data_IF_518125078427
#
_entry.id   IF_518125078427
#
_cell.length_a   1.000
_cell.length_b   1.000
_cell.length_c   1.000
_cell.angle_alpha   90.00
_cell.angle_beta   90.00
_cell.angle_gamma   90.00
#
_symmetry.space_group_name_H-M   'P 1'
#
loop_
_entity.id
_entity.type
_entity.pdbx_description
1 polymer ?
#
# COMPACT_ATOMS: atom_id res chain seq x y z
N UNK A 1 28.74 3.65 9.27
CA UNK A 1 28.90 1.96 9.76
C UNK A 1 27.67 2.20 10.57
N UNK A 2 26.54 1.78 9.48
CA UNK A 2 24.53 1.79 9.95
C UNK A 2 24.29 0.12 9.65
N UNK A 3 24.63 -0.96 9.49
CA UNK A 3 24.58 -2.25 9.00
C UNK A 3 23.89 -3.00 9.51
N UNK A 4 23.77 -2.84 11.49
CA UNK A 4 22.97 -3.93 12.15
C UNK A 4 21.88 -3.31 12.22
N UNK A 5 21.54 -1.52 12.53
CA UNK A 5 20.22 -1.46 13.05
C UNK A 5 19.47 -1.26 11.65
N UNK A 6 20.27 -0.76 10.23
CA UNK A 6 19.44 -0.64 9.07
C UNK A 6 19.31 -2.02 9.02
N UNK A 7 19.70 -3.38 9.59
CA UNK A 7 19.30 -4.52 8.39
C UNK A 7 18.37 -4.91 9.63
N UNK A 8 18.37 -4.73 10.92
CA UNK A 8 16.98 -5.24 11.87
C UNK A 8 15.62 -4.27 11.45
N UNK A 9 15.85 -3.09 11.09
CA UNK A 9 15.21 -2.31 11.01
C UNK A 9 14.24 -2.28 9.42
N UNK A 10 14.57 -3.10 8.77
CA UNK A 10 14.47 -3.42 7.19
C UNK A 10 13.97 -4.99 7.35
N UNK A 11 14.42 -5.83 8.17
CA UNK A 11 13.36 -7.25 8.22
C UNK A 11 12.68 -6.88 9.24
N UNK A 12 11.93 -5.86 10.13
CA UNK A 12 11.06 -5.47 10.93
C UNK A 12 9.64 -5.56 9.93
N UNK A 13 10.28 -4.11 9.04
CA UNK A 13 9.42 -3.30 8.31
C UNK A 13 9.46 -4.86 6.97
N UNK A 14 10.10 -5.75 6.93
CA UNK A 14 9.47 -6.93 5.93
C UNK A 14 8.34 -7.84 6.58
N UNK A 15 8.83 -7.99 8.14
CA UNK A 15 7.85 -8.99 9.10
C UNK A 15 6.46 -8.26 9.02
N UNK A 16 6.32 -6.66 9.43
CA UNK A 16 4.90 -6.25 9.48
C UNK A 16 4.44 -5.67 7.97
N UNK A 17 4.73 -5.76 6.97
CA UNK A 17 4.80 -6.17 5.60
C UNK A 17 3.95 -7.36 5.22
N UNK A 18 4.90 -8.74 5.38
CA UNK A 18 4.29 -9.92 5.40
C UNK A 18 3.14 -10.61 6.63
N UNK A 19 3.42 -10.03 7.68
CA UNK A 19 2.12 -10.04 8.90
C UNK A 19 0.56 -9.44 8.75
N UNK A 20 1.17 -8.15 8.10
CA UNK A 20 -0.09 -7.31 7.67
C UNK A 20 -0.29 -6.06 9.22
N UNK A 21 0.83 -6.18 9.89
CA UNK A 21 0.62 -5.34 10.92
C UNK A 21 1.37 -3.66 10.30
N UNK A 22 0.84 -3.27 9.30
CA UNK A 22 1.52 -2.38 8.85
C UNK A 22 1.39 -0.96 9.42
N UNK A 23 0.22 -0.89 10.01
CA UNK A 23 -0.28 0.24 11.21
C UNK A 23 0.72 0.54 11.68
N UNK A 24 1.14 0.06 12.50
CA UNK A 24 2.84 -0.57 13.88
C UNK A 24 3.90 0.86 13.31
N UNK A 25 4.13 0.68 12.16
CA UNK A 25 5.39 1.20 11.24
C UNK A 25 5.34 3.13 11.33
N UNK A 26 6.29 3.29 11.39
CA UNK A 26 7.05 5.23 11.50
C UNK A 26 6.61 5.37 9.96
N UNK A 27 6.78 6.54 9.56
CA UNK A 27 6.29 7.08 8.51
C UNK A 27 8.53 6.62 7.49
N UNK A 28 9.35 6.61 8.19
CA UNK A 28 10.38 6.39 7.80
C UNK A 28 10.81 5.16 7.72
N UNK A 29 10.39 4.28 8.07
CA UNK A 29 10.08 2.78 8.05
C UNK A 29 9.61 2.47 6.82
N UNK A 30 8.36 3.24 6.60
CA UNK A 30 7.65 2.96 5.41
C UNK A 30 8.70 3.66 4.13
N UNK A 31 8.82 5.08 4.43
CA UNK A 31 9.60 5.57 2.97
C UNK A 31 10.90 3.85 2.76
N UNK A 32 11.88 4.07 3.74
CA UNK A 32 12.61 2.84 3.22
C UNK A 32 12.36 1.37 3.17
N UNK A 33 11.58 1.02 3.87
CA UNK A 33 11.08 -0.45 3.09
C UNK A 33 10.26 -0.71 2.20
N UNK A 34 9.58 0.60 1.57
CA UNK A 34 8.97 0.56 -0.11
C UNK A 34 9.59 1.75 -0.75
N UNK A 35 11.17 1.52 -0.94
CA UNK A 35 12.07 2.49 -1.71
C UNK A 35 12.03 1.64 -2.81
N UNK A 36 11.78 0.15 -2.94
CA UNK A 36 11.96 -0.22 -4.43
C UNK A 36 10.30 -0.90 -5.20
N UNK A 37 9.38 -0.28 -4.34
CA UNK A 37 7.92 -0.46 -4.59
C UNK A 37 7.53 0.43 -5.35
N UNK A 38 6.47 -0.44 -6.35
CA UNK A 38 6.04 0.54 -6.81
C UNK A 38 5.42 1.96 -6.45
N UNK A 39 5.56 3.55 -6.62
CA UNK A 39 4.64 3.72 -5.81
C UNK A 39 4.38 5.11 -6.83
N UNK A 40 2.90 5.69 -6.06
CA UNK A 40 2.49 6.52 -6.89
C UNK A 40 2.42 8.09 -6.25
N UNK A 41 2.20 9.23 -6.69
CA UNK A 41 1.89 10.62 -5.78
C UNK A 41 0.45 10.90 -6.05
N UNK A 42 -0.63 11.34 -5.21
CA UNK A 42 -1.77 11.55 -5.36
C UNK A 42 -2.10 13.27 -4.52
N UNK A 43 -2.91 13.73 -5.29
CA UNK A 43 -3.05 14.99 -4.53
C UNK A 43 -4.74 15.01 -4.29
N UNK A 44 -4.78 14.54 -2.86
CA UNK A 44 -6.54 14.76 -2.42
C UNK A 44 -6.33 13.03 -2.45
N UNK A 45 -8.11 12.89 -2.41
CA UNK A 45 -9.14 11.82 -2.03
C UNK A 45 -9.02 11.45 -4.01
N UNK A 46 -9.35 10.11 -3.92
CA UNK A 46 -9.03 9.29 -5.37
C UNK A 46 -9.84 8.00 -5.08
N UNK A 47 -10.88 7.62 -5.88
CA UNK A 47 -11.45 6.12 -5.52
C UNK A 47 -10.44 4.65 -6.04
N UNK A 48 -10.78 3.85 -5.06
CA UNK A 48 -9.73 2.74 -4.99
C UNK A 48 -9.59 2.23 -6.46
N UNK A 49 -10.74 2.26 -7.31
CA UNK A 49 -10.28 1.65 -8.75
C UNK A 49 -9.70 2.48 -9.92
N UNK A 50 -9.25 3.79 -9.81
CA UNK A 50 -8.80 4.68 -10.13
C UNK A 50 -7.12 4.70 -9.86
N UNK A 51 -7.13 4.58 -8.26
CA UNK A 51 -5.33 3.97 -7.64
C UNK A 51 -4.83 3.17 -8.46
N UNK A 52 -5.84 2.22 -8.10
CA UNK A 52 -5.49 0.41 -9.03
C UNK A 52 -4.61 0.52 -10.16
N UNK A 53 -5.28 1.09 -10.91
CA UNK A 53 -5.11 1.21 -12.43
C UNK A 53 -3.51 2.63 -11.91
N UNK A 54 -3.93 3.97 -11.71
CA UNK A 54 -2.56 4.58 -11.63
C UNK A 54 -1.40 4.12 -10.93
N UNK A 55 -1.33 3.09 -10.20
CA UNK A 55 -0.28 2.59 -9.67
C UNK A 55 0.50 1.44 -10.25
N UNK A 56 -0.78 0.78 -11.42
CA UNK A 56 -0.38 -0.68 -12.46
C UNK A 56 -0.58 -1.64 -11.69
N UNK A 57 -1.32 -1.40 -10.23
CA UNK A 57 -1.67 -2.75 -9.68
C UNK A 57 -3.04 -3.46 -10.56
N UNK A 58 -3.64 -2.58 -11.38
CA UNK A 58 -4.69 -3.12 -12.87
C UNK A 58 -4.46 -2.45 -13.84
N UNK A 59 -4.85 -3.48 -15.16
CA UNK A 59 -4.43 -2.67 -16.55
C UNK A 59 -5.09 -2.07 -16.95
N UNK A 60 -6.46 -2.46 -15.96
CA UNK A 60 -7.87 -1.40 -17.06
C UNK A 60 -9.02 -1.15 -15.45
N UNK A 61 -9.67 -0.37 -15.15
CA UNK A 61 -11.02 -0.19 -14.19
C UNK A 61 -11.62 -1.69 -14.25
N UNK A 62 -12.01 -2.09 -15.48
CA UNK A 62 -12.19 -3.10 -15.21
C UNK A 62 -12.00 -4.37 -14.40
N UNK A 63 -10.53 -4.49 -14.34
CA UNK A 63 -9.44 -5.94 -14.15
C UNK A 63 -9.19 -5.33 -12.44
N UNK A 64 -9.21 -3.63 -12.13
CA UNK A 64 -9.59 -3.34 -11.14
C UNK A 64 -10.59 -3.77 -10.15
N UNK A 65 -11.91 -3.65 -10.66
CA UNK A 65 -13.20 -4.26 -9.88
C UNK A 65 -13.20 -5.51 -9.72
N UNK A 66 -12.52 -6.40 -10.77
CA UNK A 66 -12.31 -7.72 -10.75
C UNK A 66 -11.91 -8.09 -9.07
N UNK A 67 -10.21 -7.51 -9.45
CA UNK A 67 -9.82 -7.83 -7.91
C UNK A 67 -9.96 -7.45 -6.69
N UNK A 68 -10.92 -6.75 -6.67
CA UNK A 68 -12.24 -6.04 -5.28
C UNK A 68 -12.48 -7.32 -5.23
N UNK A 69 -13.95 -7.45 -6.21
CA UNK A 69 -14.82 -8.43 -6.19
C UNK A 69 -13.95 -9.96 -5.32
N UNK A 70 -12.75 -10.28 -5.76
CA UNK A 70 -12.80 -11.85 -5.72
C UNK A 70 -11.61 -11.32 -4.17
N UNK A 71 -11.64 -10.16 -4.14
CA UNK A 71 -10.61 -10.18 -2.32
C UNK A 71 -9.14 -10.09 -2.89
N UNK A 72 -8.66 -9.62 -3.90
CA UNK A 72 -7.58 -9.88 -4.01
C UNK A 72 -6.51 -8.56 -3.42
N UNK A 73 -7.50 -7.62 -3.52
CA UNK A 73 -6.72 -6.24 -3.26
C UNK A 73 -7.02 -5.96 -1.65
N UNK A 74 -5.76 -5.87 -1.18
CA UNK A 74 -5.93 -5.07 0.48
C UNK A 74 -5.03 -3.70 0.31
N UNK A 75 -5.67 -2.58 1.43
CA UNK A 75 -5.58 -1.65 2.11
C UNK A 75 -4.87 -1.69 3.69
N UNK A 76 -3.48 -1.25 3.57
CA UNK A 76 -3.29 -1.06 4.82
C UNK A 76 -3.04 -2.34 5.53
N UNK A 77 -3.76 -3.58 5.04
CA UNK A 77 -3.72 -4.88 5.85
C UNK A 77 -5.36 -5.40 5.30
N UNK A 78 -6.07 -4.33 5.49
CA UNK A 78 -7.60 -4.94 5.52
C UNK A 78 -7.79 -5.28 3.86
N UNK A 79 -8.86 -6.12 3.59
CA UNK A 79 -9.11 -6.78 2.55
C UNK A 79 -10.37 -6.11 2.12
N UNK A 80 -10.39 -4.94 1.00
CA UNK A 80 -11.27 -3.92 0.62
C UNK A 80 -11.75 -4.53 -0.92
N UNK A 81 -13.73 -5.03 -0.71
CA UNK A 81 -14.13 -5.16 -1.73
C UNK A 81 -15.43 -4.02 -2.25
N UNK A 82 -15.05 -2.82 -1.84
CA UNK A 82 -16.10 -1.95 -2.35
C UNK A 82 -15.16 -1.18 -2.93
N UNK A 83 -16.11 -0.97 -4.10
CA UNK A 83 -15.82 -0.22 -5.26
C UNK A 83 -16.11 1.58 -5.55
N UNK A 84 -16.51 1.48 -4.29
CA UNK A 84 -16.49 3.02 -4.19
C UNK A 84 -15.67 3.37 -2.62
N UNK A 85 -14.99 3.01 -2.18
CA UNK A 85 -13.87 3.11 -1.72
C UNK A 85 -12.93 3.90 -1.72
N UNK A 86 -12.70 5.75 -0.81
CA UNK A 86 -11.76 6.43 -1.05
C UNK A 86 -10.57 6.40 -0.05
N UNK A 87 -9.55 6.53 -1.12
CA UNK A 87 -8.26 6.54 -0.84
C UNK A 87 -7.72 7.63 -0.49
N UNK A 88 -7.72 8.71 0.73
CA UNK A 88 -7.44 9.75 1.26
C UNK A 88 -6.52 9.94 2.45
N UNK A 89 -6.20 11.03 2.92
CA UNK A 89 -5.34 11.03 3.80
C UNK A 89 -5.69 10.81 5.09
N UNK A 90 -6.79 10.51 5.63
CA UNK A 90 -7.43 10.29 6.48
C UNK A 90 -7.18 8.91 6.71
N UNK A 91 -7.55 8.30 5.96
CA UNK A 91 -6.98 6.34 5.91
C UNK A 91 -5.86 6.15 5.57
N UNK A 92 -4.84 7.13 5.45
CA UNK A 92 -3.27 6.98 5.16
C UNK A 92 -2.86 6.69 6.65
N UNK A 93 -1.78 5.54 6.14
CA UNK A 93 -0.52 5.69 7.64
C UNK A 93 -0.08 6.75 7.95
N UNK A 94 -0.68 7.49 9.25
CA UNK A 94 0.17 8.78 9.44
C UNK A 94 0.00 10.28 8.48
N UNK A 95 -1.18 9.62 7.92
CA UNK A 95 -1.68 11.15 6.81
C UNK A 95 -0.46 11.16 5.93
N UNK A 96 0.15 9.55 5.57
CA UNK A 96 1.03 10.39 4.06
C UNK A 96 1.48 9.41 3.58
N UNK A 97 1.43 8.06 3.75
CA UNK A 97 0.86 6.80 2.88
C UNK A 97 -0.20 5.62 3.06
N UNK A 98 -0.36 5.03 1.91
CA UNK A 98 -1.26 3.84 1.70
C UNK A 98 -0.69 3.02 0.93
N UNK A 99 -0.56 1.88 1.93
CA UNK A 99 -0.28 0.85 1.34
C UNK A 99 -1.32 -0.21 0.60
N UNK A 100 -1.43 -0.45 -0.54
CA UNK A 100 -2.17 -1.18 -1.52
C UNK A 100 -1.18 -2.69 -1.53
N UNK A 101 -1.86 -3.69 -1.16
CA UNK A 101 -1.35 -5.00 -1.86
C UNK A 101 -2.37 -5.90 -2.60
N UNK A 102 -1.76 -6.59 -3.63
CA UNK A 102 -2.55 -7.49 -4.86
C UNK A 102 -2.11 -8.36 -4.73
N UNK A 103 -3.08 -9.66 -4.21
CA UNK A 103 -2.54 -11.10 -3.76
C UNK A 103 -1.35 -11.32 -2.71
N UNK A 104 -0.90 -12.06 -3.05
CA UNK A 104 0.34 -12.33 -1.88
C UNK A 104 1.66 -11.83 -2.17
N UNK A 105 2.08 -11.20 -3.12
CA UNK A 105 3.70 -10.77 -3.39
C UNK A 105 3.43 -9.20 -3.79
N UNK A 106 2.69 -8.79 -4.79
CA UNK A 106 2.12 -7.38 -4.71
C UNK A 106 1.76 -6.34 -4.28
N UNK A 107 2.73 -5.49 -4.01
CA UNK A 107 2.90 -4.36 -2.79
C UNK A 107 3.12 -3.14 -3.76
N UNK A 108 2.04 -1.64 -3.76
CA UNK A 108 2.23 -0.76 -4.47
C UNK A 108 1.89 0.33 -3.03
N UNK A 109 2.67 1.31 -3.41
CA UNK A 109 2.59 2.58 -2.02
C UNK A 109 2.06 3.63 -2.50
N UNK A 110 0.92 4.25 -1.88
CA UNK A 110 0.49 5.71 -2.32
C UNK A 110 0.79 6.52 -1.55
N UNK A 111 1.53 7.71 -2.42
CA UNK A 111 1.82 8.95 -1.04
C UNK A 111 0.97 10.02 -1.26
N UNK A 112 0.08 10.86 -0.31
CA UNK A 112 -0.37 11.69 -0.41
C UNK A 112 0.18 13.03 -0.18
#
# INVERSE_FOLDING_TARGET
>A
VHGREAYEQAVKISEALFSGNIKELSVEEIAQGFKDVPSVEIEGDINIVDVLVMVNAASSKRQAREFLTNGAISINGEVVKDFDFVISKENAIVNQFTVVKRGRKNYYLIKH
#
